data_IF_997467190472
#
_entry.id   IF_997467190472
#
_cell.length_a   1.000
_cell.length_b   1.000
_cell.length_c   1.000
_cell.angle_alpha   90.00
_cell.angle_beta   90.00
_cell.angle_gamma   90.00
#
_symmetry.space_group_name_H-M   'P 1'
#
loop_
_entity.id
_entity.type
_entity.pdbx_description
1 polymer ?
#
# COMPACT_ATOMS: atom_id res chain seq x y z
N UNK A 1 -51.50 41.36 -41.24
CA UNK A 1 -50.40 40.94 -40.00
C UNK A 1 -50.08 39.72 -39.78
N UNK A 2 -48.98 39.93 -39.74
CA UNK A 2 -47.96 38.89 -39.66
C UNK A 2 -47.14 38.76 -38.60
N UNK A 3 -47.41 37.23 -37.66
CA UNK A 3 -47.04 36.83 -36.39
C UNK A 3 -46.26 36.42 -36.50
N UNK A 4 -44.64 36.95 -36.35
CA UNK A 4 -43.57 36.41 -35.78
C UNK A 4 -43.33 35.22 -34.50
N UNK A 5 -43.03 34.13 -35.01
CA UNK A 5 -42.51 33.29 -34.06
C UNK A 5 -41.53 33.61 -33.73
N UNK A 6 -41.30 34.02 -32.60
CA UNK A 6 -39.64 33.95 -31.97
C UNK A 6 -39.26 32.15 -31.27
N UNK A 7 -38.86 32.12 -31.91
CA UNK A 7 -38.26 30.10 -31.11
C UNK A 7 -37.14 30.79 -30.35
N UNK A 8 -37.50 30.46 -28.93
CA UNK A 8 -36.16 30.64 -28.21
C UNK A 8 -35.65 29.35 -28.16
N UNK A 9 -34.50 29.03 -28.46
CA UNK A 9 -33.68 27.90 -28.92
C UNK A 9 -33.18 27.54 -27.10
N UNK A 10 -33.20 26.61 -26.40
CA UNK A 10 -32.94 26.86 -24.90
C UNK A 10 -31.34 25.76 -25.50
N UNK A 11 -30.02 26.33 -26.04
CA UNK A 11 -29.25 24.87 -25.77
C UNK A 11 -28.73 24.86 -24.26
N UNK A 12 -28.93 23.24 -23.87
CA UNK A 12 -28.68 22.42 -22.98
C UNK A 12 -27.27 22.01 -23.32
N UNK A 13 -26.06 23.00 -22.95
CA UNK A 13 -24.86 22.89 -22.72
C UNK A 13 -24.99 21.71 -21.28
N UNK A 14 -24.60 20.58 -21.89
CA UNK A 14 -24.09 19.44 -20.87
C UNK A 14 -22.50 19.35 -20.42
N UNK A 15 -22.45 20.02 -19.78
CA UNK A 15 -21.12 19.84 -18.86
C UNK A 15 -20.83 18.38 -18.36
N UNK A 16 -20.20 17.63 -19.59
CA UNK A 16 -19.36 16.49 -19.52
C UNK A 16 -18.61 16.59 -18.49
N UNK A 17 -18.70 16.41 -17.14
CA UNK A 17 -17.95 16.41 -15.92
C UNK A 17 -16.89 15.29 -16.79
N UNK A 18 -15.57 15.36 -17.19
CA UNK A 18 -14.45 14.22 -17.10
C UNK A 18 -14.16 14.14 -15.75
N UNK A 19 -14.13 12.70 -15.94
CA UNK A 19 -13.19 12.61 -14.47
C UNK A 19 -12.11 12.46 -14.82
N UNK A 20 -11.36 13.23 -13.97
CA UNK A 20 -9.65 13.28 -14.32
C UNK A 20 -9.08 12.30 -13.58
N UNK A 21 -8.78 11.21 -15.23
CA UNK A 21 -7.88 10.11 -15.29
C UNK A 21 -6.49 10.24 -14.11
N UNK A 22 -6.53 9.62 -12.95
CA UNK A 22 -4.78 9.93 -12.39
C UNK A 22 -4.16 8.83 -13.45
N UNK A 23 -2.79 9.83 -13.39
CA UNK A 23 -1.74 9.09 -13.76
C UNK A 23 -1.25 8.15 -13.17
N UNK A 24 -0.68 7.18 -14.33
CA UNK A 24 -0.13 5.85 -13.32
C UNK A 24 1.12 6.52 -13.06
N UNK A 25 1.63 5.94 -11.89
CA UNK A 25 3.26 6.18 -11.41
C UNK A 25 4.20 5.79 -12.61
N UNK A 26 4.98 6.78 -12.16
CA UNK A 26 6.66 6.46 -13.55
C UNK A 26 7.45 5.13 -13.55
N UNK A 27 7.40 4.63 -12.10
CA UNK A 27 8.34 3.55 -11.79
C UNK A 27 7.61 2.08 -11.17
N UNK A 28 7.81 1.01 -11.85
CA UNK A 28 7.28 -0.43 -10.42
C UNK A 28 7.80 -0.14 -9.32
N UNK A 29 6.33 -0.38 -8.48
CA UNK A 29 6.91 -0.47 -7.06
C UNK A 29 6.33 1.15 -6.41
N UNK A 30 6.17 1.77 -7.43
CA UNK A 30 5.71 3.07 -6.65
C UNK A 30 3.89 2.87 -6.71
N UNK A 31 3.74 3.71 -5.72
CA UNK A 31 2.57 3.38 -5.20
C UNK A 31 1.94 5.12 -5.14
N UNK A 32 0.77 5.29 -5.50
CA UNK A 32 -0.10 6.53 -5.13
C UNK A 32 -1.30 6.34 -4.32
N UNK A 33 -1.19 7.40 -3.27
CA UNK A 33 -3.01 6.86 -2.72
C UNK A 33 -3.93 8.66 -3.59
N UNK A 34 -4.96 7.70 -3.40
CA UNK A 34 -6.58 8.16 -3.97
C UNK A 34 -6.85 8.40 -2.59
N UNK A 35 -7.42 9.94 -1.55
CA UNK A 35 -8.15 10.28 -1.22
C UNK A 35 -9.29 10.59 -1.24
N UNK A 36 -9.85 10.44 -0.55
CA UNK A 36 -11.82 10.42 -0.18
C UNK A 36 -12.02 11.75 -1.18
N UNK A 37 -11.32 12.77 -0.99
CA UNK A 37 -11.37 14.43 -1.64
C UNK A 37 -10.60 14.42 -3.10
N UNK A 38 -10.61 13.40 -3.80
CA UNK A 38 -9.84 12.73 -5.37
C UNK A 38 -8.41 13.24 -5.57
N UNK A 39 -7.98 13.88 -3.86
CA UNK A 39 -6.55 14.64 -4.39
C UNK A 39 -5.53 13.29 -3.91
N UNK A 40 -4.59 12.92 -4.70
CA UNK A 40 -3.34 12.18 -4.92
C UNK A 40 -1.91 12.27 -4.33
N UNK A 41 -1.35 11.80 -4.02
CA UNK A 41 -0.13 11.88 -3.05
C UNK A 41 0.79 10.54 -3.10
N UNK A 42 1.78 10.67 -4.14
CA UNK A 42 3.07 9.46 -3.54
C UNK A 42 3.03 9.33 -2.70
N UNK A 43 3.27 7.66 -1.72
CA UNK A 43 3.91 7.75 -0.87
C UNK A 43 5.47 7.81 -0.48
N UNK A 44 5.77 7.72 0.68
CA UNK A 44 6.79 7.35 1.19
C UNK A 44 7.67 6.19 0.85
N UNK A 45 8.47 6.43 0.47
CA UNK A 45 9.25 4.93 -0.18
C UNK A 45 11.04 4.63 0.41
N UNK A 46 10.86 4.05 0.94
CA UNK A 46 11.88 3.50 1.69
C UNK A 46 12.54 2.34 1.54
N UNK A 47 14.05 1.41 1.32
CA UNK A 47 14.41 0.36 1.08
C UNK A 47 14.57 -0.15 2.82
N UNK A 48 13.59 -1.28 2.70
CA UNK A 48 13.54 -1.95 4.24
C UNK A 48 15.01 -2.67 4.40
N UNK A 49 15.30 -3.03 5.29
CA UNK A 49 15.63 -4.23 6.09
C UNK A 49 15.68 -5.07 6.43
N UNK A 50 16.52 -6.93 6.27
CA UNK A 50 15.95 -7.82 6.85
C UNK A 50 16.59 -7.89 7.83
N UNK A 51 16.02 -8.25 9.14
CA UNK A 51 16.85 -8.08 10.69
C UNK A 51 16.11 -9.94 11.39
N UNK A 52 17.34 -10.24 11.73
CA UNK A 52 17.20 -11.35 12.67
C UNK A 52 17.30 -10.85 14.06
N UNK A 53 16.47 -11.44 15.02
CA UNK A 53 16.15 -11.75 16.36
C UNK A 53 15.70 -12.23 17.14
N UNK A 54 16.68 -12.89 18.23
CA UNK A 54 16.52 -13.72 19.20
C UNK A 54 15.61 -13.03 20.19
N UNK A 55 15.00 -13.65 20.29
CA UNK A 55 14.13 -13.57 22.06
C UNK A 55 14.97 -12.89 23.39
N UNK A 56 14.89 -12.75 24.57
CA UNK A 56 15.60 -12.32 25.22
C UNK A 56 15.28 -14.06 25.81
N UNK A 57 14.05 -14.51 25.75
CA UNK A 57 14.70 -15.99 26.55
C UNK A 57 15.43 -16.56 25.82
N UNK A 58 15.65 -16.73 24.66
CA UNK A 58 16.57 -17.78 23.59
C UNK A 58 17.66 -17.05 24.10
N UNK A 59 18.47 -16.07 24.53
CA UNK A 59 19.19 -15.75 24.72
C UNK A 59 19.51 -16.32 26.12
N UNK A 60 18.91 -16.50 27.25
CA UNK A 60 19.57 -16.86 28.45
C UNK A 60 19.34 -18.18 28.68
N UNK A 61 17.86 -18.74 28.20
CA UNK A 61 17.94 -20.38 28.29
C UNK A 61 17.82 -21.68 27.61
N UNK A 62 18.20 -20.83 25.94
CA UNK A 62 18.79 -21.73 25.09
C UNK A 62 17.09 -21.80 24.54
N UNK A 63 16.13 -21.61 25.05
CA UNK A 63 14.31 -21.66 24.87
C UNK A 63 14.01 -20.44 24.46
N UNK A 64 13.28 -20.00 23.20
CA UNK A 64 12.66 -18.84 22.57
C UNK A 64 12.70 -18.81 21.35
N UNK A 65 12.37 -17.61 20.75
CA UNK A 65 11.96 -17.34 19.13
C UNK A 65 12.82 -16.47 18.51
N UNK A 66 13.35 -17.11 17.32
CA UNK A 66 13.84 -16.86 16.16
C UNK A 66 12.90 -16.20 15.05
N UNK A 67 13.10 -14.60 14.86
CA UNK A 67 12.20 -13.78 14.30
C UNK A 67 13.43 -12.95 13.36
N UNK A 68 12.44 -13.21 12.02
CA UNK A 68 12.82 -12.33 10.95
C UNK A 68 12.13 -11.34 10.79
N UNK A 69 12.74 -10.22 10.88
CA UNK A 69 11.50 -8.64 10.25
C UNK A 69 12.12 -7.65 9.42
N UNK A 70 11.06 -7.37 9.19
CA UNK A 70 11.16 -6.44 7.86
C UNK A 70 11.16 -4.81 8.80
N UNK A 71 12.13 -4.09 8.69
CA UNK A 71 12.71 -2.90 8.96
C UNK A 71 12.74 -1.42 8.29
N UNK A 72 12.03 -0.61 8.53
CA UNK A 72 12.51 0.71 7.78
C UNK A 72 12.66 1.57 9.04
N UNK A 73 13.73 2.89 8.51
CA UNK A 73 13.92 4.09 9.34
C UNK A 73 12.47 4.73 9.59
N UNK A 74 13.05 4.86 10.66
CA UNK A 74 11.76 6.30 11.45
C UNK A 74 10.64 6.17 11.62
N UNK A 75 10.37 6.71 12.89
CA UNK A 75 8.77 6.29 13.72
C UNK A 75 7.64 6.48 12.91
N UNK A 76 7.68 6.87 12.05
CA UNK A 76 6.29 7.27 11.32
C UNK A 76 6.56 8.15 9.85
N UNK A 77 5.58 7.58 9.47
CA UNK A 77 5.10 8.33 8.04
C UNK A 77 4.72 9.96 7.73
N UNK A 78 5.58 10.31 6.44
CA UNK A 78 5.37 11.50 5.88
C UNK A 78 3.92 11.74 5.03
N UNK A 79 3.25 10.54 4.97
CA UNK A 79 2.31 10.63 4.37
C UNK A 79 1.04 10.40 5.18
N UNK A 80 -0.16 10.79 5.41
CA UNK A 80 -0.55 10.83 6.54
C UNK A 80 -2.67 10.82 5.78
N UNK A 81 -3.43 9.86 6.48
CA UNK A 81 -4.43 9.51 5.91
C UNK A 81 -5.09 9.77 7.41
N UNK A 82 -6.77 10.26 7.01
CA UNK A 82 -7.13 10.31 8.40
C UNK A 82 -8.20 9.18 8.97
N UNK A 83 -8.35 9.27 10.06
CA UNK A 83 -8.84 7.58 10.69
C UNK A 83 -10.47 7.78 10.05
N UNK A 84 -10.80 6.44 9.26
CA UNK A 84 -11.95 6.26 8.71
C UNK A 84 -12.43 6.90 6.73
N UNK A 85 -11.39 7.74 6.64
CA UNK A 85 -11.19 7.96 5.37
C UNK A 85 -10.99 6.63 4.37
N UNK A 86 -12.23 6.72 3.38
CA UNK A 86 -11.84 5.37 2.80
C UNK A 86 -10.74 5.94 1.11
N UNK A 87 -9.95 5.08 1.24
CA UNK A 87 -8.58 5.41 0.53
C UNK A 87 -8.54 4.19 -0.96
N UNK A 88 -8.18 4.84 -2.03
CA UNK A 88 -7.58 3.85 -2.93
C UNK A 88 -5.77 4.26 -3.08
N UNK A 89 -5.40 3.12 -3.86
CA UNK A 89 -4.11 3.20 -3.88
C UNK A 89 -3.59 2.80 -5.75
N UNK A 90 -2.87 3.51 -6.39
CA UNK A 90 -2.61 3.31 -7.59
C UNK A 90 -1.57 2.80 -7.59
N UNK A 91 -1.28 1.44 -7.34
CA UNK A 91 0.07 0.78 -7.46
C UNK A 91 0.65 0.12 -8.81
N UNK A 92 1.65 0.77 -9.16
CA UNK A 92 2.73 0.13 -10.34
C UNK A 92 3.57 -1.31 -10.36
N UNK A 93 3.02 -1.64 -10.92
CA UNK A 93 3.69 -3.16 -11.49
C UNK A 93 4.48 -3.00 -12.41
N UNK A 94 5.03 -4.35 -12.82
CA UNK A 94 6.28 -4.45 -13.81
C UNK A 94 4.84 -4.86 -15.14
N UNK A 95 3.60 -5.61 -14.74
CA UNK A 95 2.82 -5.52 -16.03
C UNK A 95 1.52 -5.53 -15.00
N UNK A 96 0.29 -5.67 -15.90
CA UNK A 96 -0.50 -5.85 -14.92
C UNK A 96 -1.53 -7.22 -15.22
N UNK A 97 -0.79 -8.37 -15.83
CA UNK A 97 -0.88 -9.56 -16.52
C UNK A 97 -1.16 -10.45 -14.74
N UNK A 98 -0.29 -10.43 -13.90
CA UNK A 98 -0.19 -11.31 -12.79
C UNK A 98 -0.96 -10.77 -11.66
N UNK A 99 -1.40 -12.04 -11.23
CA UNK A 99 -2.96 -11.54 -10.18
C UNK A 99 -2.25 -10.79 -8.96
N UNK A 100 -2.78 -9.48 -8.39
CA UNK A 100 -2.24 -8.70 -8.02
C UNK A 100 -1.95 -9.02 -6.10
N UNK A 101 -2.92 -9.97 -5.76
CA UNK A 101 -2.50 -10.64 -4.48
C UNK A 101 -1.37 -11.51 -4.42
N UNK A 102 -0.62 -12.15 -5.64
CA UNK A 102 0.48 -12.53 -5.31
C UNK A 102 2.13 -11.86 -5.42
N UNK A 103 1.75 -10.66 -5.89
CA UNK A 103 2.73 -9.72 -6.18
C UNK A 103 2.24 -8.46 -5.13
N UNK A 104 1.50 -7.93 -4.90
CA UNK A 104 1.00 -6.94 -4.02
C UNK A 104 0.45 -7.56 -2.29
N UNK A 105 1.09 -6.80 -1.43
CA UNK A 105 1.38 -6.55 -0.17
C UNK A 105 0.78 -5.73 0.70
N UNK A 106 -0.82 -5.72 1.25
CA UNK A 106 -0.49 -4.33 2.58
C UNK A 106 -0.30 -4.61 4.06
N UNK A 107 0.28 -4.20 4.85
CA UNK A 107 0.49 -4.74 6.25
C UNK A 107 0.72 -3.82 7.43
N UNK A 108 0.78 -3.59 8.47
CA UNK A 108 0.53 -2.75 9.32
C UNK A 108 2.07 -3.37 10.37
N UNK A 109 2.76 -1.96 10.27
CA UNK A 109 4.15 -1.95 11.03
C UNK A 109 3.79 -2.02 12.74
N UNK A 110 4.53 -2.32 13.45
CA UNK A 110 4.95 -1.86 14.69
C UNK A 110 5.92 -0.59 14.99
N UNK A 111 5.08 0.24 15.29
CA UNK A 111 5.89 1.71 15.45
C UNK A 111 7.36 1.91 16.95
N UNK A 112 8.51 2.32 16.44
CA UNK A 112 9.19 2.28 17.66
C UNK A 112 9.69 3.53 17.31
N UNK A 113 10.23 4.24 18.00
CA UNK A 113 11.13 5.51 18.21
C UNK A 113 11.67 5.96 16.89
N UNK A 114 12.50 4.53 16.59
CA UNK A 114 13.88 5.15 15.57
C UNK A 114 13.67 4.33 13.74
N UNK A 115 12.53 3.27 14.22
CA UNK A 115 12.10 2.59 13.13
C UNK A 115 10.80 2.09 13.15
N UNK A 116 10.22 1.76 12.24
CA UNK A 116 8.82 0.48 11.90
C UNK A 116 9.46 -0.74 11.75
N UNK A 117 8.98 -2.05 11.53
CA UNK A 117 9.02 -2.76 11.67
C UNK A 117 7.80 -3.82 11.47
N UNK A 118 8.17 -5.02 10.62
CA UNK A 118 6.83 -5.66 10.72
C UNK A 118 7.49 -7.14 10.89
N UNK A 119 6.58 -7.94 11.36
CA UNK A 119 7.78 -9.67 11.59
C UNK A 119 7.07 -10.48 10.15
N UNK A 120 7.81 -11.13 9.43
CA UNK A 120 8.03 -11.74 8.42
C UNK A 120 7.75 -13.18 8.39
N UNK A 121 8.31 -13.66 9.33
CA UNK A 121 9.18 -14.86 9.55
C UNK A 121 9.46 -15.16 11.05
N UNK A 122 8.68 -16.20 12.23
CA UNK A 122 9.40 -16.57 13.08
C UNK A 122 9.50 -18.36 13.37
N UNK A 123 10.53 -18.97 13.94
CA UNK A 123 10.85 -20.05 14.28
C UNK A 123 11.42 -20.31 16.03
N UNK A 124 10.16 -21.09 16.64
CA UNK A 124 10.71 -21.65 18.21
C UNK A 124 11.78 -22.99 17.68
N UNK A 125 12.27 -22.39 19.16
CA UNK A 125 13.34 -23.99 19.64
C UNK A 125 12.77 -24.69 19.34
N UNK A 126 11.63 -25.10 19.18
CA UNK A 126 10.76 -26.86 18.87
C UNK A 126 11.02 -27.01 17.23
N UNK A 127 11.63 -26.35 16.46
CA UNK A 127 11.17 -26.42 15.07
C UNK A 127 10.14 -25.89 14.42
N UNK A 128 9.00 -25.24 15.23
CA UNK A 128 7.98 -24.62 14.42
C UNK A 128 8.23 -23.24 14.25
N UNK A 129 8.17 -23.71 12.39
CA UNK A 129 8.27 -22.19 11.91
C UNK A 129 7.09 -21.66 10.88
N UNK A 130 6.83 -20.42 11.67
CA UNK A 130 6.10 -19.51 11.11
C UNK A 130 6.30 -19.07 9.82
N UNK A 131 6.22 -18.74 8.31
CA UNK A 131 6.31 -17.61 7.38
C UNK A 131 5.44 -17.06 7.19
N UNK A 132 5.21 -15.91 6.66
CA UNK A 132 4.22 -15.25 6.47
C UNK A 132 3.80 -14.69 7.44
N UNK A 133 4.07 -13.98 8.65
CA UNK A 133 3.84 -13.93 10.23
C UNK A 133 3.33 -11.91 9.99
N UNK A 134 2.98 -11.44 8.54
CA UNK A 134 2.94 -10.40 8.75
C UNK A 134 1.22 -9.87 8.83
N UNK A 135 0.83 -9.40 9.62
CA UNK A 135 -0.36 -8.53 9.48
C UNK A 135 -1.30 -8.21 8.31
N UNK A 136 -1.55 -9.07 7.25
CA UNK A 136 -2.00 -8.51 5.97
C UNK A 136 -3.42 -7.45 6.26
N UNK A 137 -3.50 -6.63 5.57
CA UNK A 137 -4.41 -6.19 4.77
C UNK A 137 -5.05 -6.22 3.54
N UNK A 138 -6.66 -6.97 3.76
CA UNK A 138 -6.87 -7.65 2.76
C UNK A 138 -7.41 -6.51 1.87
N UNK A 139 -7.67 -6.53 0.45
CA UNK A 139 -7.99 -5.48 -0.59
C UNK A 139 -8.41 -6.16 -1.54
N UNK A 140 -9.01 -5.46 -2.43
CA UNK A 140 -9.74 -5.21 -3.61
C UNK A 140 -8.80 -4.92 -4.89
N UNK A 141 -8.81 -5.69 -6.14
CA UNK A 141 -8.12 -4.82 -6.96
C UNK A 141 -9.26 -4.83 -8.27
N UNK A 142 -8.38 -3.77 -9.24
CA UNK A 142 -8.37 -3.59 -10.17
C UNK A 142 -7.58 -3.18 -11.30
N UNK A 143 -7.33 -3.55 -12.29
CA UNK A 143 -6.48 -3.48 -13.86
C UNK A 143 -6.80 -1.32 -13.63
N UNK A 144 -5.32 -0.72 -13.74
CA UNK A 144 -5.73 0.49 -14.18
C UNK A 144 -4.45 0.56 -15.22
N UNK A 145 -4.87 1.06 -16.36
CA UNK A 145 -3.46 1.83 -17.35
C UNK A 145 -3.01 0.62 -18.01
N UNK A 146 -1.43 0.67 -18.36
CA UNK A 146 -1.05 -0.35 -18.93
C UNK A 146 -0.38 -1.54 -17.84
N UNK A 147 0.13 -0.69 -16.87
CA UNK A 147 0.87 -1.64 -15.98
C UNK A 147 0.45 -1.50 -14.15
N UNK A 148 -0.43 -0.74 -14.14
CA UNK A 148 -0.99 -0.42 -12.64
C UNK A 148 -2.16 -1.25 -11.97
N UNK A 149 -2.40 -0.94 -10.70
CA UNK A 149 -3.84 -1.93 -10.16
C UNK A 149 -4.46 -0.65 -9.89
N UNK A 150 -5.25 -0.24 -9.88
CA UNK A 150 -6.39 0.32 -8.35
C UNK A 150 -6.47 -0.56 -7.07
N UNK A 151 -5.98 -0.54 -5.86
CA UNK A 151 -6.57 -1.42 -5.20
C UNK A 151 -7.00 -0.29 -3.62
N UNK A 152 -8.07 -0.92 -3.13
CA UNK A 152 -8.69 -0.78 -1.79
C UNK A 152 -9.18 -1.85 -0.97
N UNK A 153 -8.21 -1.37 0.63
CA UNK A 153 -7.99 -2.48 1.67
C UNK A 153 -9.90 -2.80 1.31
N UNK A 154 -9.88 -3.65 1.97
CA UNK A 154 -11.31 -4.33 2.13
C UNK A 154 -11.99 -4.31 3.38
N UNK A 155 -10.81 -3.62 4.51
CA UNK A 155 -11.70 -3.57 5.84
C UNK A 155 -10.94 -1.89 6.25
N UNK A 156 -12.09 -1.60 6.61
CA UNK A 156 -11.38 0.34 7.65
C UNK A 156 -10.27 0.27 8.25
N UNK A 157 -9.06 1.01 7.93
CA UNK A 157 -7.73 1.12 8.25
C UNK A 157 -7.81 1.36 9.59
N UNK A 158 -7.26 1.25 10.78
CA UNK A 158 -7.11 1.91 12.25
C UNK A 158 -6.22 2.47 12.05
N UNK A 159 -5.89 3.64 13.37
CA UNK A 159 -4.80 4.10 13.47
C UNK A 159 -3.42 3.08 13.64
N UNK A 160 -2.46 3.98 12.50
CA UNK A 160 -1.47 2.99 12.99
C UNK A 160 -0.25 3.35 11.42
N UNK A 161 0.82 2.69 11.57
CA UNK A 161 2.04 2.94 10.46
C UNK A 161 1.52 1.68 9.30
N UNK A 162 1.72 1.77 7.87
CA UNK A 162 1.35 0.86 7.35
C UNK A 162 2.51 1.02 6.54
N UNK A 163 2.49 -0.39 5.10
CA UNK A 163 3.48 -0.72 4.54
C UNK A 163 2.42 -0.91 3.13
N UNK A 164 3.06 -1.00 1.71
CA UNK A 164 2.67 -1.44 0.73
C UNK A 164 4.18 -2.00 0.22
N UNK A 165 4.58 -3.08 -0.45
CA UNK A 165 5.07 -3.81 -0.74
C UNK A 165 4.36 -4.37 -2.94
N UNK A 166 5.43 -4.41 -3.62
CA UNK A 166 5.24 -5.20 -4.62
C UNK A 166 6.21 -5.40 -4.76
N UNK A 167 6.25 -7.29 -5.58
CA UNK A 167 7.11 -7.41 -5.53
C UNK A 167 6.76 -8.21 -7.08
N UNK A 168 8.26 -7.97 -7.70
CA UNK A 168 8.48 -8.11 -9.20
C UNK A 168 9.00 -9.90 -9.68
N UNK A 169 7.51 -10.33 -10.12
CA UNK A 169 7.24 -11.93 -10.82
C UNK A 169 8.04 -12.41 -11.27
N UNK A 170 9.17 -11.24 -12.32
CA UNK A 170 9.91 -11.86 -13.34
C UNK A 170 11.91 -11.76 -12.50
N UNK A 171 11.58 -11.02 -11.67
CA UNK A 171 13.22 -10.97 -10.65
C UNK A 171 13.58 -12.50 -9.93
N UNK A 172 14.75 -12.75 -10.16
CA UNK A 172 15.63 -14.33 -10.26
C UNK A 172 15.90 -14.10 -8.38
N UNK A 173 15.98 -13.21 -7.96
CA UNK A 173 16.62 -12.29 -6.38
C UNK A 173 16.24 -10.87 -6.28
N UNK A 174 15.14 -11.10 -5.47
CA UNK A 174 15.11 -9.40 -4.67
C UNK A 174 15.65 -9.63 -2.91
N UNK A 175 16.89 -8.87 -3.83
CA UNK A 175 17.91 -8.57 -2.56
C UNK A 175 17.35 -7.87 -1.65
N UNK A 176 16.62 -6.39 -2.03
CA UNK A 176 16.36 -5.70 -1.19
C UNK A 176 14.51 -5.31 -2.04
N UNK A 177 14.21 -5.23 -0.62
CA UNK A 177 12.46 -4.78 -0.62
C UNK A 177 12.28 -3.70 -0.48
N UNK A 178 12.09 -2.80 -1.61
CA UNK A 178 10.88 -1.26 -1.51
C UNK A 178 9.86 -1.27 -0.70
N UNK A 179 9.62 -0.83 0.41
CA UNK A 179 8.27 -0.14 1.02
C UNK A 179 7.93 0.98 0.88
N UNK A 180 6.75 1.10 0.32
CA UNK A 180 5.54 2.06 0.08
C UNK A 180 5.09 2.79 1.42
N UNK A 181 5.38 3.22 2.21
CA UNK A 181 4.63 3.65 3.45
C UNK A 181 3.77 5.07 3.93
N UNK A 182 2.72 4.69 4.60
CA UNK A 182 2.09 5.72 5.06
C UNK A 182 1.34 5.57 6.57
N UNK A 183 0.37 6.22 7.27
CA UNK A 183 0.40 6.08 8.47
C UNK A 183 -1.37 6.35 8.29
N UNK A 184 -2.50 5.74 9.15
CA UNK A 184 -3.35 6.47 9.52
C UNK A 184 -3.26 7.43 10.96
N UNK A 185 -4.12 8.29 10.66
CA UNK A 185 -4.12 9.20 11.93
C UNK A 185 -5.21 8.86 12.89
N UNK A 186 -5.13 9.10 14.17
CA UNK A 186 -5.94 8.62 15.54
C UNK A 186 -6.86 9.36 15.47
#
# INVERSE_FOLDING_TARGET
>A
MKKVFLFLGVVLSSVLATAQEVEEPEFAGEVVVIRANETTAPLEKQISQSRSVLSTGAILTGIGKYRTQLQIVGCCSTVKLNNGESVKFIVRAVDNNTDPLAIIKIFKFESKPKYRRAEVASTNTFGTTKTNNLSYISFSAKRYGKSSYIITPSVTLEPGEYGITVSNPNAVDEKQTVVSAFAVEK
#
